data_IF_855623623604
#
_entry.id   IF_855623623604
#
_cell.length_a   1.000
_cell.length_b   1.000
_cell.length_c   1.000
_cell.angle_alpha   90.00
_cell.angle_beta   90.00
_cell.angle_gamma   90.00
#
_symmetry.space_group_name_H-M   'P 1'
#
loop_
_entity.id
_entity.type
_entity.pdbx_description
1 polymer ?
#
# COMPACT_ATOMS: atom_id res chain seq x y z
N UNK A 1 -16.15 14.83 4.73
CA UNK A 1 -15.53 15.32 6.84
C UNK A 1 -15.51 13.87 7.58
N UNK A 2 -15.88 13.07 7.27
CA UNK A 2 -15.53 11.60 8.14
C UNK A 2 -14.48 10.96 7.29
N UNK A 3 -13.95 11.23 6.25
CA UNK A 3 -12.52 10.16 5.94
C UNK A 3 -11.61 11.26 6.16
N UNK A 4 -12.07 12.59 6.15
CA UNK A 4 -10.39 13.70 7.38
C UNK A 4 -10.65 13.24 8.38
N UNK A 5 -11.47 13.19 8.98
CA UNK A 5 -11.40 12.63 10.82
C UNK A 5 -10.77 11.41 10.50
N UNK A 6 -10.99 9.93 10.46
CA UNK A 6 -9.73 8.95 10.36
C UNK A 6 -8.26 9.12 10.10
N UNK A 7 -8.39 9.70 8.64
CA UNK A 7 -7.18 10.51 8.34
C UNK A 7 -5.97 11.21 9.21
N UNK A 8 -7.11 12.28 9.61
CA UNK A 8 -6.48 13.07 10.69
C UNK A 8 -5.55 12.54 12.14
N UNK A 9 -6.58 11.01 12.58
CA UNK A 9 -6.19 10.30 13.17
C UNK A 9 -4.61 10.17 13.27
N UNK A 10 -4.28 9.41 12.08
CA UNK A 10 -3.08 9.49 11.56
C UNK A 10 -2.14 9.32 11.11
N UNK A 11 -2.53 11.37 11.00
CA UNK A 11 -1.60 12.32 10.79
C UNK A 11 -1.01 12.25 9.24
N UNK A 12 -1.89 11.93 8.17
CA UNK A 12 -2.00 11.91 6.65
C UNK A 12 -3.17 13.15 6.53
N UNK A 13 -2.62 13.93 5.42
CA UNK A 13 -3.89 14.55 5.05
C UNK A 13 -4.77 14.07 3.75
N UNK A 14 -5.89 13.69 4.37
CA UNK A 14 -6.82 13.14 3.86
C UNK A 14 -6.86 13.36 2.26
N UNK A 15 -6.92 12.41 1.18
CA UNK A 15 -7.08 12.59 -0.09
C UNK A 15 -8.35 12.75 -0.26
N UNK A 16 -9.15 13.71 -1.19
CA UNK A 16 -10.63 13.59 -1.61
C UNK A 16 -10.74 12.11 -3.00
N UNK A 17 -10.94 11.17 -2.19
CA UNK A 17 -11.05 9.94 -2.70
C UNK A 17 -12.37 10.03 -3.83
N UNK A 18 -12.45 9.83 -5.27
CA UNK A 18 -13.13 9.70 -6.17
C UNK A 18 -13.67 8.16 -6.49
N UNK A 19 -14.93 8.25 -6.20
CA UNK A 19 -15.33 6.75 -6.93
C UNK A 19 -16.16 7.06 -8.73
N UNK A 20 -15.60 6.47 -9.59
CA UNK A 20 -15.57 6.51 -10.86
C UNK A 20 -16.82 5.82 -11.61
N UNK A 21 -16.83 4.43 -11.68
CA UNK A 21 -17.52 3.70 -11.75
C UNK A 21 -18.80 2.31 -11.57
N UNK A 22 -18.50 2.07 -10.71
CA UNK A 22 -19.33 1.17 -9.61
C UNK A 22 -18.87 1.60 -8.08
N UNK A 23 -20.28 1.60 -7.53
CA UNK A 23 -20.43 1.34 -6.36
C UNK A 23 -21.67 0.42 -5.74
N UNK A 24 -20.82 -0.37 -4.56
CA UNK A 24 -21.94 -1.47 -3.81
C UNK A 24 -22.24 -0.90 -2.02
N UNK A 25 -23.66 -1.34 -1.74
CA UNK A 25 -24.28 -0.93 -0.60
C UNK A 25 -23.06 -2.00 0.55
N UNK A 26 -22.30 -1.45 1.41
CA UNK A 26 -21.70 -2.40 2.50
C UNK A 26 -22.74 -2.29 3.76
N UNK A 27 -22.85 -3.04 4.30
CA UNK A 27 -23.71 -3.75 5.60
C UNK A 27 -22.74 -4.07 6.65
N UNK A 28 -22.54 -3.27 7.20
CA UNK A 28 -21.50 -3.64 8.99
C UNK A 28 -22.12 -4.62 9.44
N UNK A 29 -22.34 -6.06 9.47
CA UNK A 29 -22.81 -7.34 10.40
C UNK A 29 -24.27 -6.42 11.10
N UNK A 30 -25.03 -6.66 10.94
CA UNK A 30 -26.24 -7.42 11.35
C UNK A 30 -26.11 -9.04 11.05
N UNK A 31 -25.17 -9.58 12.32
CA UNK A 31 -25.35 -11.01 12.22
C UNK A 31 -26.60 -11.25 12.09
N UNK A 32 -26.36 -12.73 10.36
CA UNK A 32 -27.96 -13.18 10.89
C UNK A 32 -28.39 -13.64 11.81
N UNK A 33 -29.49 -13.31 12.63
CA UNK A 33 -30.43 -13.47 13.61
C UNK A 33 -29.68 -15.14 13.87
N UNK A 34 -30.15 -15.58 12.64
CA UNK A 34 -30.13 -17.72 12.76
C UNK A 34 -28.37 -18.27 13.20
N UNK A 35 -27.39 -17.51 13.45
CA UNK A 35 -25.82 -17.55 13.72
C UNK A 35 -25.75 -17.38 15.37
N UNK A 36 -26.94 -17.29 16.69
CA UNK A 36 -26.94 -17.15 17.72
C UNK A 36 -26.34 -18.93 18.35
N UNK A 37 -26.35 -20.12 17.18
CA UNK A 37 -25.80 -21.02 17.77
C UNK A 37 -24.00 -21.03 17.72
N UNK A 38 -23.27 -20.23 17.00
CA UNK A 38 -22.11 -20.56 16.61
C UNK A 38 -21.16 -19.56 17.59
N UNK A 39 -21.55 -19.06 18.71
CA UNK A 39 -21.15 -18.18 20.03
C UNK A 39 -19.23 -18.53 20.22
N UNK A 40 -18.74 -19.77 19.59
CA UNK A 40 -17.59 -19.54 19.68
C UNK A 40 -16.57 -18.95 18.53
N UNK A 41 -17.20 -19.13 17.23
CA UNK A 41 -16.83 -18.09 16.21
C UNK A 41 -16.63 -16.63 16.40
N UNK A 42 -17.38 -16.26 17.08
CA UNK A 42 -17.68 -14.38 17.19
C UNK A 42 -16.58 -13.84 18.29
N UNK A 43 -16.44 -14.79 19.46
CA UNK A 43 -15.54 -14.64 20.50
C UNK A 43 -13.95 -13.92 20.21
N UNK A 44 -13.52 -14.13 18.77
CA UNK A 44 -12.11 -13.59 18.33
C UNK A 44 -12.12 -13.09 17.03
N UNK A 45 -13.50 -12.44 16.64
CA UNK A 45 -13.67 -11.60 15.61
C UNK A 45 -13.13 -9.70 15.97
N UNK A 46 -12.06 -9.31 15.17
CA UNK A 46 -11.94 -8.09 15.68
C UNK A 46 -12.81 -6.85 14.79
N UNK A 47 -13.49 -5.77 15.33
CA UNK A 47 -14.32 -5.10 15.25
C UNK A 47 -14.42 -4.24 13.77
N UNK A 48 -14.83 -3.98 12.49
CA UNK A 48 -14.97 -3.86 11.82
C UNK A 48 -14.65 -2.57 11.81
N UNK A 49 -13.70 -1.39 11.00
CA UNK A 49 -13.43 -0.31 11.68
C UNK A 49 -13.92 0.73 9.84
N UNK A 50 -14.80 1.43 10.18
CA UNK A 50 -15.12 2.27 9.03
C UNK A 50 -14.03 3.28 8.70
N UNK A 51 -13.39 2.97 7.16
CA UNK A 51 -12.07 4.10 7.42
C UNK A 51 -13.12 5.59 6.42
N UNK A 52 -13.73 4.94 5.56
CA UNK A 52 -14.37 5.88 4.62
C UNK A 52 -16.02 5.91 4.22
N UNK A 53 -16.47 6.26 4.28
CA UNK A 53 -17.91 6.70 3.97
C UNK A 53 -18.41 7.31 2.06
N UNK A 54 -19.65 7.37 1.71
CA UNK A 54 -20.12 7.78 0.42
C UNK A 54 -20.37 9.11 1.11
N UNK A 55 -20.32 10.32 0.54
CA UNK A 55 -20.52 11.77 0.49
C UNK A 55 -21.77 12.15 0.39
N UNK A 56 -22.36 11.00 -0.89
CA UNK A 56 -23.75 10.90 -1.85
C UNK A 56 -23.54 12.21 -2.65
N UNK A 57 -22.43 12.84 -3.04
CA UNK A 57 -22.10 13.65 -4.61
C UNK A 57 -22.22 13.09 -5.46
N UNK A 58 -22.35 13.20 -6.89
CA UNK A 58 -22.07 12.78 -7.78
C UNK A 58 -23.19 11.36 -8.39
N UNK A 59 -24.38 11.12 -7.57
CA UNK A 59 -25.21 9.77 -8.21
C UNK A 59 -24.95 8.82 -7.45
N UNK A 60 -24.55 8.86 -6.19
CA UNK A 60 -24.59 8.21 -5.17
C UNK A 60 -25.33 8.48 -3.96
N UNK A 61 -26.33 9.47 -3.97
CA UNK A 61 -27.51 9.75 -3.04
C UNK A 61 -27.67 8.46 -2.29
N UNK A 62 -28.39 7.61 -2.65
CA UNK A 62 -28.66 6.28 -1.83
C UNK A 62 -27.78 5.64 -1.06
N UNK A 63 -26.56 5.61 -1.44
CA UNK A 63 -25.17 5.38 -0.79
C UNK A 63 -24.45 6.65 0.25
N UNK A 64 -25.32 7.69 0.60
CA UNK A 64 -24.93 8.69 1.76
C UNK A 64 -24.52 8.23 2.60
N UNK A 65 -23.79 8.16 3.59
CA UNK A 65 -22.98 7.99 4.92
C UNK A 65 -22.87 6.37 5.06
N UNK A 66 -23.16 5.45 4.18
CA UNK A 66 -22.44 4.29 4.15
C UNK A 66 -21.00 3.87 3.91
N UNK A 67 -20.47 2.74 4.36
CA UNK A 67 -19.42 2.22 4.66
C UNK A 67 -19.08 2.47 2.69
N UNK A 68 -18.01 2.92 2.87
CA UNK A 68 -17.28 3.11 1.14
C UNK A 68 -16.00 2.33 0.99
N UNK A 69 -15.10 2.37 2.72
CA UNK A 69 -13.79 1.71 2.60
C UNK A 69 -13.68 0.91 4.20
N UNK A 70 -13.66 -0.35 4.40
CA UNK A 70 -13.70 -0.68 5.58
C UNK A 70 -12.39 -1.26 5.90
N UNK A 71 -12.12 -1.54 7.15
CA UNK A 71 -10.72 -2.67 7.74
C UNK A 71 -11.19 -3.35 8.76
N UNK A 72 -10.68 -4.20 8.48
CA UNK A 72 -10.37 -5.17 10.26
C UNK A 72 -8.91 -5.79 10.06
N UNK A 73 -8.82 -5.53 11.30
CA UNK A 73 -7.16 -5.94 12.46
C UNK A 73 -7.56 -7.83 12.03
N UNK A 74 -6.82 -8.69 11.36
CA UNK A 74 -6.41 -9.89 11.67
C UNK A 74 -6.34 -10.69 12.82
N UNK A 75 -6.06 -11.45 13.13
CA UNK A 75 -5.65 -12.25 14.41
C UNK A 75 -4.21 -12.14 14.52
N UNK A 76 -3.17 -11.19 13.54
CA UNK A 76 -1.62 -11.55 13.80
C UNK A 76 -1.48 -9.86 13.51
N UNK A 77 -0.51 -9.17 12.76
CA UNK A 77 0.20 -7.87 12.74
C UNK A 77 -0.75 -7.65 11.29
N UNK A 78 -1.60 -8.20 10.71
CA UNK A 78 -2.22 -7.75 9.47
C UNK A 78 -3.36 -7.16 9.09
N UNK A 79 -4.15 -6.59 8.47
CA UNK A 79 -5.34 -6.62 8.15
C UNK A 79 -6.18 -6.51 6.83
N UNK A 80 -7.47 -7.03 7.00
CA UNK A 80 -8.25 -6.98 5.85
C UNK A 80 -8.70 -5.83 5.18
N UNK A 81 -8.73 -5.40 4.16
CA UNK A 81 -9.24 -4.00 3.55
C UNK A 81 -10.18 -4.07 2.72
N UNK A 82 -11.54 -3.42 2.84
CA UNK A 82 -12.50 -3.81 1.60
C UNK A 82 -12.71 -2.66 1.20
N UNK A 83 -12.77 -2.42 -0.52
CA UNK A 83 -13.24 -1.19 -0.96
C UNK A 83 -14.87 -1.57 -1.58
N UNK A 84 -15.56 -0.71 -1.59
CA UNK A 84 -16.90 -0.78 -1.94
C UNK A 84 -17.04 0.22 -3.33
N UNK A 85 -16.17 0.77 -3.54
CA UNK A 85 -16.56 1.80 -5.31
C UNK A 85 -15.22 1.38 -6.07
N UNK A 86 -15.83 1.41 -6.99
CA UNK A 86 -14.43 1.42 -8.36
C UNK A 86 -13.78 3.21 -7.92
N UNK A 87 -12.76 3.40 -7.52
CA UNK A 87 -11.53 4.26 -7.47
C UNK A 87 -10.70 4.88 -8.46
N UNK A 88 -10.95 6.32 -8.81
CA UNK A 88 -9.86 6.66 -9.85
C UNK A 88 -8.80 6.51 -8.95
N UNK A 89 -7.72 6.79 -10.64
CA UNK A 89 -6.07 5.91 -10.44
C UNK A 89 -5.47 6.76 -9.18
N UNK A 90 -6.02 8.32 -9.27
CA UNK A 90 -5.10 9.08 -7.94
C UNK A 90 -5.95 8.35 -6.83
N UNK A 91 -6.97 8.14 -6.32
CA UNK A 91 -8.12 7.75 -5.47
C UNK A 91 -7.32 6.29 -4.67
N UNK A 92 -6.95 5.20 -5.68
CA UNK A 92 -6.46 4.11 -5.70
C UNK A 92 -4.86 4.25 -5.67
N UNK A 93 -3.65 5.14 -5.87
CA UNK A 93 -2.86 5.09 -5.26
C UNK A 93 -2.52 5.64 -3.92
N UNK A 94 -3.30 6.73 -3.74
CA UNK A 94 -3.42 7.32 -2.29
C UNK A 94 -4.41 6.53 -0.99
N UNK A 95 -4.88 5.07 -1.57
CA UNK A 95 -5.28 3.97 -0.43
C UNK A 95 -4.13 2.76 -0.30
N UNK A 96 -3.65 3.13 -1.82
CA UNK A 96 -2.60 1.98 -1.13
C UNK A 96 -1.36 2.05 -0.74
N UNK A 97 -1.05 3.44 -0.43
CA UNK A 97 -0.09 4.33 0.02
C UNK A 97 -0.63 4.32 1.37
N UNK A 98 -1.34 4.21 1.66
CA UNK A 98 -2.42 4.20 2.97
C UNK A 98 -1.88 2.94 3.70
N UNK A 99 -2.23 1.57 3.07
CA UNK A 99 -2.33 0.28 3.14
C UNK A 99 -1.28 0.26 3.41
N UNK A 100 -0.11 0.49 2.46
CA UNK A 100 0.98 -0.04 2.77
C UNK A 100 1.85 0.64 4.28
N UNK A 101 1.69 1.94 4.62
CA UNK A 101 2.40 2.91 5.37
C UNK A 101 1.44 2.09 6.97
N UNK A 102 0.32 1.79 6.70
CA UNK A 102 -0.51 0.60 7.90
C UNK A 102 0.35 -0.82 8.07
N UNK A 103 0.51 -1.12 6.94
CA UNK A 103 1.49 -2.10 7.26
C UNK A 103 2.83 -2.36 6.97
N UNK A 104 2.98 -1.46 7.87
CA UNK A 104 4.90 -0.37 7.84
C UNK A 104 5.41 -0.84 6.59
N UNK A 105 5.22 -1.19 5.23
CA UNK A 105 5.79 -1.86 4.17
C UNK A 105 6.70 -0.11 3.60
N UNK A 106 7.58 -0.12 3.39
CA UNK A 106 8.65 0.88 2.88
C UNK A 106 8.97 0.29 1.31
N UNK A 107 9.49 1.07 0.17
CA UNK A 107 9.22 0.91 -0.86
C UNK A 107 10.87 0.72 -0.81
N UNK A 108 11.01 -0.13 -1.82
CA UNK A 108 12.53 -0.77 -1.86
C UNK A 108 13.61 0.15 -2.26
N UNK A 109 12.64 1.04 -3.12
CA UNK A 109 13.89 2.81 -3.28
C UNK A 109 12.86 4.02 -3.57
N UNK A 110 13.17 4.46 -2.67
CA UNK A 110 11.79 6.02 -2.66
C UNK A 110 12.03 6.51 -4.00
N UNK A 111 10.60 7.14 -4.34
CA UNK A 111 10.88 8.28 -5.55
C UNK A 111 11.13 8.01 -6.44
N UNK A 112 10.80 6.52 -6.99
CA UNK A 112 10.69 5.91 -8.47
C UNK A 112 10.72 6.77 -9.53
N UNK A 113 11.05 7.10 -10.77
CA UNK A 113 10.60 7.93 -11.76
C UNK A 113 9.33 6.70 -12.48
N UNK A 114 8.29 7.29 -13.12
CA UNK A 114 7.33 6.50 -13.93
C UNK A 114 8.32 5.80 -14.74
N UNK A 115 7.31 4.20 -14.86
CA UNK A 115 8.03 3.80 -16.03
C UNK A 115 9.48 2.77 -15.25
N UNK A 116 9.86 2.51 -13.98
CA UNK A 116 10.48 2.29 -13.63
C UNK A 116 9.99 1.38 -12.10
N UNK A 117 10.38 -0.14 -12.40
CA UNK A 117 10.08 -1.07 -11.49
C UNK A 117 11.71 -1.06 -10.48
N UNK A 118 11.18 -1.31 -9.29
CA UNK A 118 12.52 -1.77 -8.09
C UNK A 118 11.89 -3.08 -7.71
N UNK A 119 12.79 -4.13 -7.78
CA UNK A 119 12.84 -4.91 -6.72
C UNK A 119 14.15 -5.87 -6.12
N UNK A 120 13.55 -6.31 -4.71
CA UNK A 120 14.84 -6.53 -4.08
C UNK A 120 15.06 -7.88 -3.77
N UNK A 121 16.00 -9.09 -3.82
CA UNK A 121 15.90 -10.34 -3.35
C UNK A 121 17.55 -10.61 -2.65
N UNK A 122 17.47 -10.64 -1.37
CA UNK A 122 18.35 -10.40 -0.82
C UNK A 122 19.57 -9.22 -1.14
N UNK A 123 20.23 -9.28 -1.28
CA UNK A 123 21.45 -8.03 -1.16
C UNK A 123 21.56 -7.62 -2.87
N UNK A 124 20.76 -8.15 -3.64
CA UNK A 124 20.57 -8.03 -5.37
C UNK A 124 19.27 -7.40 -5.74
N UNK A 125 18.92 -5.89 -5.54
CA UNK A 125 18.64 -4.75 -6.47
C UNK A 125 18.33 -4.61 -7.92
N UNK A 126 17.47 -5.25 -7.96
CA UNK A 126 17.03 -4.94 -9.81
C UNK A 126 16.17 -3.80 -9.54
N UNK A 127 16.53 -3.05 -11.32
CA UNK A 127 16.35 -1.85 -11.76
C UNK A 127 15.54 -2.12 -13.05
N UNK A 128 14.33 -1.83 -13.38
CA UNK A 128 13.77 -2.23 -14.69
C UNK A 128 12.99 -0.83 -15.29
N UNK A 129 13.76 -0.25 -16.60
CA UNK A 129 13.21 0.80 -16.95
C UNK A 129 12.13 0.10 -18.05
N UNK A 130 10.94 0.31 -18.15
CA UNK A 130 9.92 -0.05 -18.95
C UNK A 130 9.64 1.15 -20.37
N UNK A 131 10.22 2.26 -19.57
CA UNK A 131 9.58 3.56 -20.22
C UNK A 131 10.84 3.62 -21.85
N UNK A 132 11.02 4.53 -22.59
CA UNK A 132 11.26 4.66 -23.89
C UNK A 132 12.75 6.07 -23.50
N UNK A 133 12.37 6.14 -22.39
CA UNK A 133 13.42 7.33 -21.49
C UNK A 133 14.47 6.56 -20.60
N UNK A 134 15.98 7.58 -20.86
CA UNK A 134 16.79 7.17 -19.31
C UNK A 134 15.44 7.42 -18.51
N UNK A 135 16.27 6.19 -17.14
CA UNK A 135 15.38 7.57 -15.68
C UNK A 135 16.73 7.17 -14.65
N UNK A 136 16.95 8.64 -14.33
CA UNK A 136 17.54 8.47 -13.30
C UNK A 136 17.22 8.00 -11.69
N UNK A 137 17.65 7.29 -11.06
CA UNK A 137 17.29 6.45 -9.71
C UNK A 137 18.16 6.62 -8.86
N UNK A 138 17.85 7.64 -8.02
CA UNK A 138 18.48 7.99 -6.59
C UNK A 138 18.67 6.95 -5.27
N UNK A 139 19.08 7.06 -4.40
CA UNK A 139 19.62 5.98 -3.38
C UNK A 139 20.50 4.35 -3.59
N UNK A 140 20.90 4.05 -4.70
CA UNK A 140 21.43 3.09 -4.97
C UNK A 140 23.00 3.12 -4.97
N UNK A 141 23.38 2.17 -3.81
CA UNK A 141 24.69 1.82 -3.77
C UNK A 141 24.93 0.60 -3.62
N UNK A 142 25.99 0.70 -4.36
CA UNK A 142 26.34 -1.24 -4.41
C UNK A 142 27.43 -1.59 -6.15
N UNK A 143 27.14 -2.99 -6.39
CA UNK A 143 27.77 -2.56 -7.83
C UNK A 143 27.13 -3.73 -8.83
N UNK A 144 26.94 -2.65 -10.35
CA UNK A 144 26.32 -3.61 -10.92
C UNK A 144 27.04 -4.68 -11.33
N UNK A 145 26.09 -5.87 -11.40
CA UNK A 145 27.00 -6.58 -12.26
C UNK A 145 26.64 -7.21 -13.21
N UNK A 146 25.98 -6.36 -14.31
CA UNK A 146 26.13 -6.39 -15.75
C UNK A 146 27.61 -6.05 -16.35
N UNK A 147 27.42 -4.53 -15.81
CA UNK A 147 28.53 -3.99 -16.22
C UNK A 147 29.83 -4.07 -15.18
N UNK A 148 29.95 -4.46 -13.92
CA UNK A 148 31.11 -4.25 -13.02
C UNK A 148 31.32 -2.87 -12.50
N UNK A 149 30.31 -2.25 -12.54
CA UNK A 149 31.13 -0.64 -12.21
C UNK A 149 30.30 -0.25 -11.16
N UNK A 150 30.90 0.43 -10.55
CA UNK A 150 30.11 1.45 -9.08
C UNK A 150 28.99 2.20 -8.81
N UNK A 151 28.26 1.77 -8.04
CA UNK A 151 27.09 2.74 -8.36
C UNK A 151 26.98 3.50 -6.92
N UNK A 152 27.37 4.64 -6.87
CA UNK A 152 27.43 5.56 -5.81
C UNK A 152 26.45 6.56 -5.41
N UNK A 153 25.08 6.44 -5.02
CA UNK A 153 24.00 7.26 -4.89
C UNK A 153 23.01 7.14 -6.15
N UNK A 154 23.52 7.66 -7.39
CA UNK A 154 22.90 7.53 -8.20
C UNK A 154 23.42 7.21 -9.35
N UNK A 155 21.98 6.33 -9.86
CA UNK A 155 22.51 5.47 -11.30
C UNK A 155 21.42 6.31 -12.38
N UNK A 156 21.80 5.66 -13.79
CA UNK A 156 20.92 6.13 -14.66
C UNK A 156 20.72 4.65 -15.41
N UNK A 157 19.00 4.57 -15.24
CA UNK A 157 18.65 3.20 -15.99
C UNK A 157 18.59 3.16 -17.13
N UNK A 158 19.13 2.55 -18.76
CA UNK A 158 18.83 3.10 -19.65
C UNK A 158 17.43 2.54 -20.39
N UNK A 159 16.74 3.25 -21.06
CA UNK A 159 15.10 2.90 -22.43
C UNK A 159 15.37 1.63 -22.15
N UNK A 160 14.14 0.85 -21.91
CA UNK A 160 13.91 -0.45 -22.04
C UNK A 160 14.85 -1.28 -21.60
N UNK A 161 15.11 -0.86 -20.60
CA UNK A 161 16.67 -2.06 -19.70
C UNK A 161 16.73 -1.83 -18.38
N UNK A 162 17.74 -2.95 -17.98
CA UNK A 162 17.74 -3.58 -16.45
C UNK A 162 19.25 -2.87 -15.85
N UNK A 163 18.90 -2.54 -14.98
CA UNK A 163 20.25 -2.81 -14.03
C UNK A 163 20.27 -3.78 -12.69
N UNK A 164 20.87 -4.53 -12.72
CA UNK A 164 21.17 -5.10 -11.63
C UNK A 164 22.03 -5.41 -10.55
N UNK A 165 21.82 -4.40 -9.46
CA UNK A 165 23.08 -4.05 -8.67
C UNK A 165 23.23 -5.06 -6.82
N UNK A 166 24.31 -5.58 -6.89
CA UNK A 166 24.53 -6.08 -5.73
C UNK A 166 24.92 -4.85 -4.91
N UNK A 167 23.84 -5.04 -3.60
CA UNK A 167 23.54 -4.10 -2.51
C UNK A 167 24.24 -4.82 -1.42
N UNK A 168 25.58 -4.39 -0.69
CA UNK A 168 26.02 -5.32 0.26
C UNK A 168 24.81 -4.78 1.61
N UNK A 169 24.80 -5.55 2.18
CA UNK A 169 23.80 -5.15 4.07
C UNK A 169 24.52 -3.86 4.62
N UNK A 170 23.58 -3.11 4.62
CA UNK A 170 23.65 -1.78 5.41
C UNK A 170 24.15 -2.27 7.00
N UNK A 171 25.05 -1.79 7.67
CA UNK A 171 25.14 -2.09 8.95
C UNK A 171 24.01 -1.67 9.88
N UNK A 172 22.90 -0.83 9.31
CA UNK A 172 21.65 -1.68 10.34
C UNK A 172 21.00 -2.43 9.70
N UNK A 173 20.50 -2.80 8.91
CA UNK A 173 20.22 -4.04 8.33
C UNK A 173 20.40 -5.25 9.26
N UNK A 174 21.70 -5.53 9.97
CA UNK A 174 22.62 -6.73 10.37
C UNK A 174 22.24 -6.81 11.73
N UNK A 175 20.95 -5.87 12.17
CA UNK A 175 21.01 -5.42 13.87
C UNK A 175 18.85 -6.04 14.48
N UNK A 176 18.76 -6.38 13.05
CA UNK A 176 17.11 -6.64 12.89
C UNK A 176 17.05 -8.03 12.92
N UNK A 177 18.11 -8.57 12.26
CA UNK A 177 17.97 -10.40 12.34
C UNK A 177 18.39 -11.29 13.84
N UNK A 178 18.70 -10.06 14.83
CA UNK A 178 19.13 -10.80 16.14
C UNK A 178 18.68 -10.67 17.42
N UNK A 179 17.11 -10.62 16.82
CA UNK A 179 16.30 -10.83 18.23
C UNK A 179 14.85 -11.63 17.70
N UNK A 180 15.50 -13.11 17.88
CA UNK A 180 14.38 -14.09 18.42
C UNK A 180 14.89 -15.44 18.71
N UNK A 181 15.76 -15.54 20.58
CA UNK A 181 15.73 -16.89 20.23
C UNK A 181 15.13 -16.28 21.70
#
# INVERSE_FOLDING_TARGET
>A
EPLRRVLDRMGTPAPDLRAGGWAEELRADEAPEEAAENTRAEQGRQPVEVVAVFDGRGGGADLAGRPAITRRAGDGAGAGWYVAADLDALSRAALLTLVCAHARLRPVVADLPDGVEAQRRGDVLFLLNHSDRAAEVAGVVGTDLLSGQSCTGHVIVPPRSALVVHCPPSVEDSFSSATLI
#
